data_IF_639688685069
#
_entry.id   IF_639688685069
#
_cell.length_a   1.000
_cell.length_b   1.000
_cell.length_c   1.000
_cell.angle_alpha   90.00
_cell.angle_beta   90.00
_cell.angle_gamma   90.00
#
_symmetry.space_group_name_H-M   'P 1'
#
loop_
_entity.id
_entity.type
_entity.pdbx_description
1 polymer ?
#
# COMPACT_ATOMS: atom_id res chain seq x y z
N UNK A 1 3.50 -11.98 -13.26
CA UNK A 1 2.49 -12.97 -13.04
C UNK A 1 1.15 -11.96 -13.22
N UNK A 2 0.00 -12.46 -13.96
CA UNK A 2 -0.88 -12.07 -13.75
C UNK A 2 -1.78 -11.56 -12.29
N UNK A 3 -2.65 -11.02 -12.14
CA UNK A 3 -3.99 -10.56 -10.91
C UNK A 3 -4.20 -11.69 -10.51
N UNK A 4 -5.05 -12.99 -11.42
CA UNK A 4 -5.59 -13.94 -11.01
C UNK A 4 -4.30 -15.10 -10.51
N UNK A 5 -3.18 -14.68 -10.64
CA UNK A 5 -2.15 -15.80 -10.83
C UNK A 5 -1.36 -14.92 -9.37
N UNK A 6 -1.36 -14.24 -8.96
CA UNK A 6 -1.29 -13.34 -7.49
C UNK A 6 -2.12 -13.68 -6.47
N UNK A 7 -3.66 -13.66 -6.97
CA UNK A 7 -4.66 -14.21 -5.92
C UNK A 7 -4.54 -15.33 -5.26
N UNK A 8 -4.81 -16.37 -6.36
CA UNK A 8 -4.84 -17.79 -6.65
C UNK A 8 -3.38 -18.24 -5.39
N UNK A 9 -2.57 -17.42 -6.35
CA UNK A 9 -1.12 -17.98 -5.07
C UNK A 9 -1.52 -18.01 -3.41
N UNK A 10 -2.13 -16.32 -3.16
CA UNK A 10 -1.80 -15.96 -1.59
C UNK A 10 -2.81 -16.72 -1.05
N UNK A 11 -4.63 -16.93 -2.12
CA UNK A 11 -5.67 -17.67 -0.92
C UNK A 11 -5.49 -18.83 -1.06
N UNK A 12 -4.41 -19.84 -1.97
CA UNK A 12 -4.05 -21.27 -1.31
C UNK A 12 -3.38 -21.21 0.02
N UNK A 13 -3.04 -20.68 0.06
CA UNK A 13 -2.14 -20.35 1.22
C UNK A 13 -3.05 -20.15 2.47
N UNK A 14 -4.04 -19.37 2.47
CA UNK A 14 -5.73 -19.33 3.30
C UNK A 14 -6.05 -18.09 3.81
N UNK A 15 -5.03 -16.92 2.52
CA UNK A 15 -4.60 -15.33 2.97
C UNK A 15 -5.55 -14.92 1.97
N UNK A 16 -6.99 -14.11 2.62
CA UNK A 16 -7.75 -13.57 2.09
C UNK A 16 -7.97 -12.24 2.37
N UNK A 17 -6.97 -11.54 3.00
CA UNK A 17 -7.38 -9.58 4.05
C UNK A 17 -6.87 -9.39 2.58
N UNK A 18 -7.58 -8.26 2.60
CA UNK A 18 -6.96 -7.13 1.00
C UNK A 18 -6.58 -6.07 2.24
N UNK A 19 -5.29 -5.27 2.40
CA UNK A 19 -4.83 -4.34 3.16
C UNK A 19 -5.44 -2.94 2.62
N UNK A 20 -6.18 -2.40 3.35
CA UNK A 20 -6.14 -0.46 2.27
C UNK A 20 -4.92 0.18 2.64
N UNK A 21 -4.44 0.84 1.83
CA UNK A 21 -3.38 1.36 1.90
C UNK A 21 -4.56 2.82 1.40
N UNK A 22 -4.96 3.12 2.02
CA UNK A 22 -5.83 4.59 2.32
C UNK A 22 -5.69 5.77 3.02
N UNK A 23 -3.98 6.30 3.00
CA UNK A 23 -3.20 6.82 4.10
C UNK A 23 -3.33 8.37 4.16
N UNK A 24 -4.42 8.90 5.44
CA UNK A 24 -4.46 10.41 5.25
C UNK A 24 -3.61 10.67 6.08
N UNK A 25 -3.04 11.54 5.92
CA UNK A 25 -1.58 12.57 6.68
C UNK A 25 -1.89 12.52 8.04
N UNK A 26 -3.57 13.52 8.91
CA UNK A 26 -3.29 14.14 9.42
C UNK A 26 -4.19 12.60 10.42
N UNK A 27 -4.19 11.56 9.96
CA UNK A 27 -3.70 10.58 11.18
C UNK A 27 -2.85 9.73 11.08
N UNK A 28 -1.72 10.19 10.12
CA UNK A 28 -0.34 9.59 11.08
C UNK A 28 0.00 9.73 12.23
N UNK A 29 0.69 9.00 13.09
CA UNK A 29 1.45 9.55 14.43
C UNK A 29 2.51 10.51 14.35
N UNK A 30 2.15 11.70 15.00
CA UNK A 30 2.81 12.99 14.72
C UNK A 30 4.79 12.80 14.94
N UNK A 31 4.96 11.98 15.38
CA UNK A 31 6.72 11.45 15.11
C UNK A 31 7.08 11.32 14.45
N UNK A 32 6.01 10.27 13.29
CA UNK A 32 6.22 10.05 11.51
C UNK A 32 5.99 11.32 10.83
N UNK A 33 4.67 12.51 11.24
CA UNK A 33 4.52 13.30 10.37
C UNK A 33 5.44 15.04 10.06
N UNK A 34 6.65 14.35 10.53
CA UNK A 34 8.00 15.05 10.31
C UNK A 34 8.46 15.53 9.01
N UNK A 35 8.25 13.72 8.61
CA UNK A 35 9.14 13.67 7.45
C UNK A 35 8.64 13.98 6.49
N UNK A 36 9.36 14.64 5.01
CA UNK A 36 8.91 14.75 4.07
C UNK A 36 7.95 13.54 3.16
N UNK A 37 8.23 12.67 3.47
CA UNK A 37 8.01 11.51 3.31
C UNK A 37 7.10 10.34 3.90
N UNK A 38 6.24 11.57 5.28
CA UNK A 38 5.45 10.47 5.81
C UNK A 38 4.54 9.80 5.61
N UNK A 39 3.78 9.67 4.56
CA UNK A 39 2.88 8.74 3.71
C UNK A 39 3.36 7.80 2.88
N UNK A 40 4.43 7.46 2.52
CA UNK A 40 5.46 6.75 1.94
C UNK A 40 6.29 6.25 3.04
N UNK A 41 6.91 6.48 4.22
CA UNK A 41 7.17 5.59 5.54
C UNK A 41 6.21 5.28 6.16
N UNK A 42 4.61 5.52 5.98
CA UNK A 42 3.66 4.99 6.53
C UNK A 42 3.22 4.20 6.07
N UNK A 43 3.20 3.87 4.58
CA UNK A 43 2.71 2.79 3.95
C UNK A 43 3.53 1.65 4.13
N UNK A 44 4.82 1.82 3.58
CA UNK A 44 6.24 1.34 4.25
C UNK A 44 6.06 0.39 5.42
N UNK A 45 5.39 0.90 6.65
CA UNK A 45 5.49 0.34 7.74
C UNK A 45 4.43 -0.88 7.77
N UNK A 46 3.02 -0.23 7.17
CA UNK A 46 2.36 -0.84 6.99
C UNK A 46 2.36 -1.93 6.37
N UNK A 47 2.94 -2.17 5.23
CA UNK A 47 3.01 -3.26 4.67
C UNK A 47 3.80 -4.19 4.83
N UNK A 48 5.51 -3.58 5.67
CA UNK A 48 6.13 -4.73 6.24
C UNK A 48 5.28 -5.75 7.45
N UNK A 49 4.43 -4.72 8.25
CA UNK A 49 3.72 -5.51 9.43
C UNK A 49 2.41 -6.33 8.56
N UNK A 50 2.13 -6.12 7.62
CA UNK A 50 1.10 -6.57 7.25
C UNK A 50 1.31 -8.04 6.14
N UNK A 51 2.39 -7.68 5.35
CA UNK A 51 2.72 -8.41 3.78
C UNK A 51 2.72 -9.96 4.08
N UNK A 52 2.80 -10.69 5.48
CA UNK A 52 2.65 -12.04 5.66
C UNK A 52 1.08 -12.85 5.88
N UNK A 53 0.19 -11.92 5.79
CA UNK A 53 -1.20 -12.05 6.03
C UNK A 53 -1.85 -11.34 4.87
N UNK A 54 -1.51 -10.54 3.97
CA UNK A 54 -2.27 -10.00 2.87
C UNK A 54 -2.31 -10.77 1.99
N UNK A 55 -3.52 -10.99 1.44
CA UNK A 55 -4.01 -11.52 -0.21
C UNK A 55 -3.73 -10.12 -1.53
N UNK A 56 -3.93 -8.94 -0.51
CA UNK A 56 -3.96 -8.04 -1.90
C UNK A 56 -3.59 -6.69 -0.84
N UNK A 57 -3.32 -5.22 -1.61
CA UNK A 57 -3.24 -4.60 -1.18
C UNK A 57 -3.92 -3.58 -2.44
N UNK A 58 -4.95 -2.77 -1.57
CA UNK A 58 -5.73 -1.25 -2.26
C UNK A 58 -5.09 -0.23 -1.78
N UNK A 59 -4.99 0.86 -3.15
CA UNK A 59 -4.58 1.82 -3.11
C UNK A 59 -5.99 2.82 -3.05
N UNK A 60 -6.35 3.91 -2.53
CA UNK A 60 -7.40 4.65 -3.06
C UNK A 60 -6.92 5.78 -3.37
N UNK A 61 -6.83 6.47 -4.47
CA UNK A 61 -6.22 7.64 -5.20
C UNK A 61 -6.80 8.72 -4.26
N UNK A 62 -7.89 9.03 -3.85
CA UNK A 62 -8.63 10.46 -3.64
C UNK A 62 -7.58 10.89 -2.12
N UNK A 63 -7.15 9.91 -1.58
CA UNK A 63 -5.84 9.93 -0.43
C UNK A 63 -4.60 10.78 -1.36
N UNK A 64 -4.36 10.61 -2.23
CA UNK A 64 -3.12 10.81 -2.58
C UNK A 64 -3.65 12.28 -4.19
N UNK A 65 -4.38 11.87 -4.43
CA UNK A 65 -4.49 12.79 -5.81
C UNK A 65 -4.33 14.52 -4.89
N UNK A 66 -4.90 14.64 -3.91
CA UNK A 66 -5.30 15.86 -3.03
C UNK A 66 -3.39 16.68 -3.27
N UNK A 67 -2.31 15.63 -3.27
CA UNK A 67 -1.35 15.96 -3.20
C UNK A 67 -0.57 16.38 -4.73
N UNK A 68 -1.37 16.47 -5.33
CA UNK A 68 -1.04 16.80 -6.93
C UNK A 68 -0.14 15.99 -7.25
N UNK A 69 0.95 16.05 -8.12
CA UNK A 69 1.85 15.13 -8.86
C UNK A 69 2.97 14.18 -8.05
N UNK A 70 2.98 14.85 -6.95
CA UNK A 70 3.73 14.06 -5.77
C UNK A 70 2.73 12.98 -5.24
N UNK A 71 1.39 13.04 -5.00
CA UNK A 71 0.72 11.90 -4.81
C UNK A 71 0.72 10.74 -5.90
N UNK A 72 0.92 10.93 -7.23
CA UNK A 72 1.40 9.57 -8.00
C UNK A 72 3.01 9.33 -7.51
N UNK A 73 3.68 9.93 -7.37
CA UNK A 73 5.56 9.69 -7.40
C UNK A 73 5.19 8.84 -6.03
N UNK A 74 3.86 8.87 -5.15
CA UNK A 74 4.12 8.34 -3.59
C UNK A 74 3.43 7.18 -3.90
N UNK A 75 2.22 6.78 -4.81
CA UNK A 75 2.01 5.84 -5.19
C UNK A 75 2.82 4.65 -6.21
N UNK A 76 3.45 5.84 -7.17
CA UNK A 76 4.47 4.30 -7.83
C UNK A 76 5.72 4.02 -7.21
N UNK A 77 5.97 4.64 -5.80
CA UNK A 77 7.09 4.30 -5.08
C UNK A 77 6.31 3.14 -3.66
N UNK A 78 5.09 2.94 -4.16
CA UNK A 78 4.63 2.69 -2.87
C UNK A 78 4.14 1.10 -3.58
N UNK A 79 3.72 1.30 -4.59
CA UNK A 79 3.84 -0.33 -5.80
C UNK A 79 4.90 -0.58 -6.22
N UNK A 80 5.98 0.18 -6.01
CA UNK A 80 7.37 -0.44 -6.54
C UNK A 80 7.88 -1.34 -4.76
N UNK A 81 7.50 -0.90 -3.78
CA UNK A 81 7.93 -1.36 -2.57
C UNK A 81 7.06 -2.53 -2.81
N UNK A 82 6.12 -3.02 -3.06
CA UNK A 82 5.56 -3.82 -2.53
C UNK A 82 5.84 -4.97 -3.40
N UNK A 83 6.30 -4.71 -4.83
CA UNK A 83 6.48 -5.30 -5.64
C UNK A 83 5.80 -6.48 -6.20
N UNK A 84 6.38 -7.15 -7.18
CA UNK A 84 5.59 -8.56 -7.86
C UNK A 84 4.45 -9.56 -6.85
N UNK A 85 4.72 -9.33 -5.41
CA UNK A 85 4.49 -10.52 -4.68
C UNK A 85 2.93 -10.79 -4.20
N UNK A 86 2.44 -9.79 -4.36
CA UNK A 86 0.81 -10.03 -4.64
C UNK A 86 0.12 -9.04 -5.16
N UNK A 87 -0.93 -9.52 -5.18
CA UNK A 87 -1.78 -8.63 -5.94
C UNK A 87 -2.33 -6.82 -5.28
N UNK A 88 -2.05 -5.95 -6.50
CA UNK A 88 -2.38 -5.00 -6.17
C UNK A 88 -3.27 -4.09 -6.85
N UNK A 89 -4.17 -3.05 -6.42
CA UNK A 89 -5.66 -2.86 -6.46
C UNK A 89 -5.80 -1.29 -6.45
N UNK A 90 -5.50 -0.66 -7.67
CA UNK A 90 -5.15 0.76 -7.73
C UNK A 90 -5.89 1.56 -8.75
#
# INVERSE_FOLDING_TARGET
MTAQQKLKEKTSQKLHICVGLDTDIKKIPANLQKSRDAILDFNKAVIEATIHDAAAYKINFAFYETFGSMGFDLIEQTIDFIGNKVLIIA
#
